data_IF_511010975963
#
_entry.id   IF_511010975963
#
_cell.length_a   1.000
_cell.length_b   1.000
_cell.length_c   1.000
_cell.angle_alpha   90.00
_cell.angle_beta   90.00
_cell.angle_gamma   90.00
#
_symmetry.space_group_name_H-M   'P 1'
#
loop_
_entity.id
_entity.type
_entity.pdbx_description
1 polymer ?
#
# COMPACT_ATOMS: atom_id res chain seq x y z
N UNK A 1 55.00 30.32 22.04
CA UNK A 1 54.49 30.82 20.52
C UNK A 1 53.74 29.55 20.69
N UNK A 2 52.61 29.25 19.97
CA UNK A 2 51.42 28.67 19.04
C UNK A 2 52.03 28.06 18.12
N UNK A 3 51.43 27.03 17.59
CA UNK A 3 50.72 26.49 16.29
C UNK A 3 50.05 25.77 16.71
N UNK A 4 48.46 25.94 16.52
CA UNK A 4 47.10 25.29 16.75
C UNK A 4 46.71 24.91 15.60
N UNK A 5 47.13 23.25 15.39
CA UNK A 5 46.62 22.25 14.17
C UNK A 5 44.83 22.15 14.57
N UNK A 6 44.13 22.79 13.84
CA UNK A 6 42.88 22.42 14.10
C UNK A 6 42.65 21.46 13.02
N UNK A 7 42.35 19.84 13.80
CA UNK A 7 42.01 19.18 13.01
C UNK A 7 40.65 19.22 12.81
N UNK A 8 39.92 19.95 11.48
CA UNK A 8 38.47 20.28 11.73
C UNK A 8 37.88 18.75 11.17
N UNK A 9 37.48 17.77 12.11
CA UNK A 9 37.16 16.37 12.14
C UNK A 9 35.91 16.72 10.57
N UNK A 10 36.44 15.71 9.66
CA UNK A 10 34.99 15.33 8.65
C UNK A 10 33.83 14.67 9.22
N UNK A 11 33.01 15.66 9.60
CA UNK A 11 31.76 15.13 10.40
C UNK A 11 30.93 14.46 8.65
N UNK A 12 30.89 13.04 8.53
CA UNK A 12 30.08 13.00 7.48
C UNK A 12 28.62 13.93 7.75
N UNK A 13 28.13 14.55 6.85
CA UNK A 13 26.88 15.13 6.94
C UNK A 13 25.77 14.40 6.79
N UNK A 14 25.30 13.46 8.14
CA UNK A 14 24.40 13.03 7.95
C UNK A 14 22.74 14.00 7.67
N UNK A 15 22.56 13.76 6.22
CA UNK A 15 21.42 13.93 5.82
C UNK A 15 20.64 12.96 6.41
N UNK A 16 20.24 12.39 7.38
CA UNK A 16 18.88 12.00 8.01
C UNK A 16 17.94 12.42 6.82
N UNK A 17 17.82 11.83 5.53
CA UNK A 17 16.48 12.08 4.51
C UNK A 17 15.48 11.83 5.73
N UNK A 18 14.96 12.54 6.20
CA UNK A 18 13.88 11.95 7.04
C UNK A 18 12.80 11.91 6.06
N UNK A 19 12.64 10.47 5.31
CA UNK A 19 11.98 9.66 4.73
C UNK A 19 10.36 10.01 5.64
N UNK A 20 9.91 10.79 6.10
CA UNK A 20 8.13 11.13 5.80
C UNK A 20 8.31 11.02 4.70
N UNK A 21 8.02 9.60 3.99
CA UNK A 21 7.11 9.12 3.20
C UNK A 21 5.61 10.18 3.85
N UNK A 22 5.64 11.50 2.76
CA UNK A 22 3.93 11.82 2.78
C UNK A 22 3.02 11.14 2.46
N UNK A 23 2.55 9.79 3.56
CA UNK A 23 1.97 8.81 3.29
C UNK A 23 0.81 9.88 2.81
N UNK A 24 0.41 9.79 1.81
CA UNK A 24 -0.70 10.58 1.06
C UNK A 24 -1.97 9.47 1.55
N UNK A 25 -2.90 10.14 2.40
CA UNK A 25 -3.94 9.88 3.40
C UNK A 25 -4.20 8.79 1.98
N UNK A 26 -4.64 7.42 2.29
CA UNK A 26 -5.04 6.66 1.23
C UNK A 26 -6.44 7.24 0.54
N UNK A 27 -7.34 7.94 1.43
CA UNK A 27 -8.63 8.41 1.02
C UNK A 27 -8.20 9.19 0.26
N UNK A 28 -7.86 10.30 0.26
CA UNK A 28 -7.08 11.14 -0.97
C UNK A 28 -6.59 10.39 -2.31
N UNK A 29 -6.28 9.18 -2.14
CA UNK A 29 -5.96 8.79 -3.50
C UNK A 29 -7.19 9.02 -4.50
N UNK A 30 -6.39 9.58 -5.44
CA UNK A 30 -7.16 9.31 -7.16
C UNK A 30 -7.29 8.08 -8.05
N UNK A 31 -7.96 8.12 -8.77
CA UNK A 31 -7.76 6.85 -9.49
C UNK A 31 -6.72 6.04 -9.91
N UNK A 32 -5.79 6.89 -10.34
CA UNK A 32 -4.62 6.75 -10.77
C UNK A 32 -3.79 5.90 -9.90
N UNK A 33 -3.74 6.90 -8.55
CA UNK A 33 -2.83 6.25 -7.43
C UNK A 33 -3.60 4.84 -6.83
N UNK A 34 -4.69 4.45 -7.16
CA UNK A 34 -5.54 3.05 -6.97
C UNK A 34 -4.48 2.47 -7.76
N UNK A 35 -5.09 2.71 -9.07
CA UNK A 35 -4.41 1.73 -10.07
C UNK A 35 -3.01 1.31 -9.78
N UNK A 36 -2.28 2.24 -9.69
CA UNK A 36 -0.45 2.09 -9.48
C UNK A 36 -0.33 1.09 -7.88
N UNK A 37 -1.26 1.43 -7.16
CA UNK A 37 -1.63 0.32 -6.00
C UNK A 37 -1.97 -1.68 -6.29
N UNK A 38 -2.90 -1.25 -6.94
CA UNK A 38 -3.95 -2.07 -7.41
C UNK A 38 -2.60 -2.84 -8.26
N UNK A 39 -1.92 -2.38 -9.23
CA UNK A 39 -1.02 -2.75 -9.96
C UNK A 39 0.20 -3.69 -9.43
N UNK A 40 0.81 -2.78 -8.00
CA UNK A 40 1.35 -3.19 -7.09
C UNK A 40 1.04 -4.56 -6.09
N UNK A 41 0.09 -4.51 -6.08
CA UNK A 41 -0.47 -5.28 -4.99
C UNK A 41 -0.65 -6.78 -5.98
N UNK A 42 -1.50 -6.94 -6.76
CA UNK A 42 -1.66 -8.20 -7.90
C UNK A 42 -0.51 -8.39 -9.14
N UNK A 43 0.22 -7.40 -9.27
CA UNK A 43 1.24 -7.76 -10.29
C UNK A 43 0.58 -8.20 -11.77
N UNK A 44 -0.39 -7.60 -11.82
CA UNK A 44 -1.62 -7.56 -13.33
C UNK A 44 -2.27 -6.01 -13.55
N UNK A 45 -1.98 -5.89 -14.65
CA UNK A 45 -2.32 -4.33 -15.67
C UNK A 45 -4.01 -5.05 -16.02
N UNK A 46 -4.41 -5.91 -16.34
CA UNK A 46 -5.85 -6.02 -16.20
C UNK A 46 -6.20 -5.83 -15.61
N UNK A 47 -6.37 -5.89 -14.29
CA UNK A 47 -6.59 -6.18 -12.64
C UNK A 47 -6.80 -4.36 -12.12
N UNK A 48 -5.59 -4.22 -12.37
CA UNK A 48 -5.58 -2.63 -12.24
C UNK A 48 -6.26 -1.51 -13.49
N UNK A 49 -6.35 -1.88 -14.44
CA UNK A 49 -7.30 -1.14 -15.81
C UNK A 49 -8.40 -1.26 -14.77
N UNK A 50 -9.07 -2.38 -14.24
CA UNK A 50 -10.51 -2.42 -13.96
C UNK A 50 -10.97 -1.44 -12.48
N UNK A 51 -9.75 -1.11 -12.08
CA UNK A 51 -9.73 -0.39 -10.96
C UNK A 51 -9.94 1.07 -11.36
N UNK A 52 -9.54 1.22 -12.54
CA UNK A 52 -9.70 2.65 -13.50
C UNK A 52 -10.76 2.60 -13.83
N UNK A 53 -11.51 1.44 -15.12
CA UNK A 53 -12.70 1.48 -15.43
C UNK A 53 -14.01 1.83 -14.08
N UNK A 54 -13.87 1.14 -13.22
CA UNK A 54 -14.88 1.39 -11.97
C UNK A 54 -14.79 2.21 -11.15
N UNK A 55 -13.65 3.36 -11.65
CA UNK A 55 -13.61 4.81 -10.95
C UNK A 55 -13.42 4.62 -9.62
N UNK A 56 -12.33 3.75 -9.30
CA UNK A 56 -12.12 3.43 -7.44
C UNK A 56 -11.31 4.07 -7.10
N UNK A 57 -11.58 5.00 -6.32
CA UNK A 57 -10.57 5.85 -5.73
C UNK A 57 -10.46 5.43 -3.89
N UNK A 58 -10.02 6.33 -3.48
CA UNK A 58 -9.59 6.02 -2.33
C UNK A 58 -10.61 6.29 -0.95
N UNK A 59 -11.27 6.58 -1.57
CA UNK A 59 -12.74 6.83 -0.57
C UNK A 59 -13.68 5.75 -1.17
N UNK A 60 -13.85 4.94 -2.32
CA UNK A 60 -14.11 4.05 -2.05
C UNK A 60 -13.52 2.73 -1.93
N UNK A 61 -12.37 2.89 -1.86
CA UNK A 61 -11.41 1.77 -1.31
C UNK A 61 -11.62 1.56 0.25
N UNK A 62 -12.25 2.40 0.98
CA UNK A 62 -12.39 2.21 2.38
C UNK A 62 -14.16 1.79 2.55
N UNK A 63 -14.71 1.90 1.74
CA UNK A 63 -16.41 1.55 1.62
C UNK A 63 -16.22 0.23 1.71
N UNK A 64 -16.83 -0.80 2.69
CA UNK A 64 -16.95 -2.01 2.73
C UNK A 64 -18.37 -2.12 1.84
N UNK A 65 -18.27 -2.04 0.57
CA UNK A 65 -18.93 -2.10 -0.51
C UNK A 65 -17.92 -3.23 -1.48
N UNK A 66 -16.92 -2.45 -1.57
CA UNK A 66 -16.27 -2.51 -2.24
C UNK A 66 -15.47 -4.36 -2.33
N UNK A 67 -15.59 -4.12 -1.02
CA UNK A 67 -15.65 -5.33 -0.27
C UNK A 67 -16.27 -6.72 -0.91
N UNK A 68 -17.93 -6.99 -0.98
CA UNK A 68 -18.74 -7.59 -1.75
C UNK A 68 -18.09 -8.47 -2.47
N UNK A 69 -18.00 -9.29 -2.76
CA UNK A 69 -17.87 -10.41 -3.68
C UNK A 69 -18.45 -10.22 -4.88
N UNK A 70 -19.75 -9.65 -5.20
CA UNK A 70 -20.10 -9.30 -6.92
C UNK A 70 -19.01 -7.98 -7.14
N UNK A 71 -18.64 -7.44 -6.75
CA UNK A 71 -17.73 -5.82 -6.71
C UNK A 71 -16.10 -6.58 -6.72
N UNK A 72 -15.61 -7.01 -5.91
CA UNK A 72 -14.49 -8.22 -6.07
C UNK A 72 -14.55 -9.06 -7.77
N UNK A 73 -15.58 -9.29 -7.65
CA UNK A 73 -15.94 -10.54 -9.43
C UNK A 73 -15.57 -9.13 -10.53
N UNK A 74 -16.54 -7.90 -10.51
CA UNK A 74 -16.17 -7.08 -11.45
C UNK A 74 -14.67 -6.25 -11.44
N UNK A 75 -13.57 -6.34 -10.53
CA UNK A 75 -12.64 -5.80 -10.39
C UNK A 75 -11.62 -7.05 -11.31
N UNK A 76 -11.99 -8.20 -11.45
CA UNK A 76 -11.21 -9.33 -12.13
C UNK A 76 -10.50 -10.02 -10.88
N UNK A 77 -11.21 -9.89 -9.76
CA UNK A 77 -10.79 -10.51 -8.15
C UNK A 77 -11.53 -11.62 -8.39
N UNK A 78 -11.94 -12.58 -9.44
CA UNK A 78 -12.97 -13.62 -9.12
C UNK A 78 -12.39 -15.28 -8.12
N UNK A 79 -11.05 -14.98 -7.70
CA UNK A 79 -10.71 -16.22 -7.23
C UNK A 79 -10.47 -15.71 -5.68
N UNK A 80 -11.03 -16.97 -4.93
CA UNK A 80 -10.85 -16.71 -3.47
C UNK A 80 -9.90 -16.17 -3.19
N UNK A 81 -8.41 -16.32 -3.25
CA UNK A 81 -6.98 -15.94 -3.08
C UNK A 81 -6.51 -14.25 -2.78
N UNK A 82 -7.57 -14.05 -4.38
CA UNK A 82 -7.19 -12.46 -4.38
C UNK A 82 -8.42 -11.63 -4.06
N UNK A 83 -9.86 -11.85 -3.67
CA UNK A 83 -10.32 -11.69 -2.72
C UNK A 83 -10.18 -10.97 -1.40
N UNK A 84 -9.19 -12.27 -0.83
CA UNK A 84 -8.51 -12.13 0.66
C UNK A 84 -7.46 -11.27 0.84
N UNK A 85 -6.73 -11.45 -0.51
CA UNK A 85 -5.36 -10.51 -0.90
C UNK A 85 -5.76 -8.73 -0.64
N UNK A 86 -7.18 -8.90 -1.42
CA UNK A 86 -7.57 -7.56 -1.52
C UNK A 86 -8.07 -6.79 -0.49
N UNK A 87 -8.69 -7.85 0.60
CA UNK A 87 -9.68 -7.05 1.96
C UNK A 87 -8.29 -7.29 2.73
N UNK A 88 -7.45 -7.72 2.92
CA UNK A 88 -5.97 -8.27 4.17
C UNK A 88 -5.47 -6.72 3.53
N UNK A 89 -5.55 -5.93 1.99
CA UNK A 89 -4.60 -4.73 1.45
C UNK A 89 -5.00 -3.72 1.84
N UNK A 90 -6.50 -3.85 1.73
CA UNK A 90 -7.37 -2.66 2.22
C UNK A 90 -7.59 -2.69 3.49
N UNK A 91 -7.41 -3.38 4.33
CA UNK A 91 -7.16 -3.19 5.90
C UNK A 91 -6.15 -2.99 6.49
N UNK A 92 -4.96 -3.29 6.06
CA UNK A 92 -3.41 -2.65 6.20
C UNK A 92 -3.37 -1.20 5.78
N UNK A 93 -3.92 -0.83 4.21
CA UNK A 93 -3.86 0.13 3.75
C UNK A 93 -4.51 1.50 4.69
N UNK A 94 -5.64 0.95 5.44
CA UNK A 94 -6.49 2.18 6.04
C UNK A 94 -5.97 1.78 7.65
N UNK A 95 -5.28 0.90 7.87
CA UNK A 95 -4.80 0.96 9.41
C UNK A 95 -5.75 -0.04 10.13
N UNK A 96 -6.66 -0.67 9.95
CA UNK A 96 -7.57 -1.41 10.73
C UNK A 96 -6.67 -2.61 10.91
N UNK A 97 -5.78 -2.86 11.64
CA UNK A 97 -5.32 -3.85 12.09
C UNK A 97 -6.25 -4.74 12.84
N UNK A 98 -7.13 -5.76 12.13
CA UNK A 98 -7.64 -6.77 13.05
C UNK A 98 -5.88 -7.48 12.57
N UNK A 99 -4.95 -7.88 13.75
CA UNK A 99 -3.94 -8.77 13.77
C UNK A 99 -4.69 -10.09 13.30
N UNK A 100 -4.41 -10.56 12.27
CA UNK A 100 -5.07 -11.69 11.47
C UNK A 100 -3.81 -13.13 12.15
N UNK A 101 -3.59 -13.19 13.41
CA UNK A 101 -3.25 -14.48 14.03
C UNK A 101 -3.84 -15.67 13.29
N UNK A 102 -3.09 -15.90 12.38
CA UNK A 102 -3.78 -16.95 11.58
C UNK A 102 -2.59 -17.98 11.13
N UNK A 103 -2.25 -18.81 12.20
CA UNK A 103 -0.83 -19.73 11.86
C UNK A 103 -1.72 -20.51 10.55
N UNK A 104 -0.99 -20.38 9.13
CA UNK A 104 -1.25 -21.13 8.02
C UNK A 104 -0.68 -22.72 8.85
N UNK A 105 -1.27 -23.48 8.92
CA UNK A 105 -1.36 -25.20 9.04
C UNK A 105 -0.86 -24.96 7.64
N UNK A 106 0.32 -25.52 7.20
CA UNK A 106 0.76 -26.51 5.85
C UNK A 106 0.87 -27.68 6.50
N UNK A 107 -0.09 -28.70 6.04
CA UNK A 107 -0.10 -30.13 6.46
C UNK A 107 0.97 -30.51 5.44
N UNK A 108 2.24 -31.56 5.89
CA UNK A 108 2.91 -32.37 5.68
C UNK A 108 3.04 -33.39 6.78
#
# INVERSE_FOLDING_TARGET
>A
MLKRTRSTGFTPSVVAVDQREDVEDPRDWDVQRVKVWAKALFNDEGIARKFEEEEIEGRTLQSERILSDSSMDNLGLSTIGKKDKFATAVQDLFGKFIKFCGPYKVRG
#
